data_IF_362452866940
#
_entry.id   IF_362452866940
#
_cell.length_a   1.000
_cell.length_b   1.000
_cell.length_c   1.000
_cell.angle_alpha   90.00
_cell.angle_beta   90.00
_cell.angle_gamma   90.00
#
_symmetry.space_group_name_H-M   'P 1'
#
loop_
_entity.id
_entity.type
_entity.pdbx_description
1 polymer ?
#
# COMPACT_ATOMS: atom_id res chain seq x y z
N UNK A 1 -5.38 43.73 -1.53
CA UNK A 1 -4.60 42.69 -0.99
C UNK A 1 -4.68 41.26 -1.09
N UNK A 2 -6.17 40.96 -1.18
CA UNK A 2 -7.28 39.95 -1.59
C UNK A 2 -6.01 39.24 -3.82
N UNK A 3 -5.98 40.30 -4.18
CA UNK A 3 -5.09 39.75 -5.38
C UNK A 3 -4.24 39.57 -5.02
N UNK A 4 -3.17 40.07 -4.51
CA UNK A 4 -1.38 39.33 -4.57
C UNK A 4 -1.87 38.26 -3.42
N UNK A 5 -2.37 37.73 -2.56
CA UNK A 5 -2.25 36.23 -2.29
C UNK A 5 -2.60 35.07 -2.92
N UNK A 6 -3.86 35.90 -4.29
CA UNK A 6 -4.34 34.82 -4.95
C UNK A 6 -3.44 34.43 -6.03
N UNK A 7 -3.10 35.67 -6.39
CA UNK A 7 -1.44 35.35 -7.30
C UNK A 7 -0.73 34.49 -6.86
N UNK A 8 -0.22 34.74 -5.54
CA UNK A 8 0.94 34.00 -4.95
C UNK A 8 0.25 32.40 -4.41
N UNK A 9 -0.70 32.43 -4.51
CA UNK A 9 -1.51 31.03 -3.84
C UNK A 9 -1.54 30.18 -5.27
N UNK A 10 -1.80 30.76 -6.91
CA UNK A 10 -1.85 30.11 -8.20
C UNK A 10 -0.24 30.04 -8.46
N UNK A 11 0.79 30.83 -8.20
CA UNK A 11 1.99 30.43 -8.78
C UNK A 11 2.29 28.83 -7.95
N UNK A 12 2.05 28.96 -6.28
CA UNK A 12 2.17 27.52 -5.73
C UNK A 12 1.84 26.63 -6.10
N UNK A 13 0.65 26.63 -6.27
CA UNK A 13 -0.05 25.20 -7.11
C UNK A 13 0.62 24.69 -8.35
N UNK A 14 1.16 25.95 -9.30
CA UNK A 14 1.46 25.26 -10.76
C UNK A 14 3.10 24.94 -10.04
N UNK A 15 4.17 25.77 -9.11
CA UNK A 15 5.41 24.79 -9.03
C UNK A 15 5.26 23.73 -8.49
N UNK A 16 4.37 23.15 -7.30
CA UNK A 16 3.64 21.89 -7.18
C UNK A 16 3.66 21.19 -8.31
N UNK A 17 2.34 21.73 -9.01
CA UNK A 17 1.92 20.57 -10.02
C UNK A 17 2.96 20.47 -10.88
N UNK A 18 3.92 20.87 -11.34
CA UNK A 18 4.99 20.79 -12.04
C UNK A 18 6.25 19.73 -11.30
N UNK A 19 6.33 19.88 -10.23
CA UNK A 19 7.27 18.74 -8.95
C UNK A 19 6.40 17.66 -9.41
N UNK A 20 5.36 17.43 -8.80
CA UNK A 20 4.10 16.25 -9.32
C UNK A 20 4.34 15.47 -10.35
N UNK A 21 4.21 16.56 -11.45
CA UNK A 21 4.48 16.12 -12.72
C UNK A 21 5.92 15.32 -13.46
N UNK A 22 6.35 15.70 -13.04
CA UNK A 22 8.39 15.74 -13.04
C UNK A 22 8.72 14.29 -12.35
N UNK A 23 8.09 14.18 -11.34
CA UNK A 23 8.06 12.93 -10.55
C UNK A 23 7.22 11.65 -11.03
N UNK A 24 6.50 12.18 -11.77
CA UNK A 24 5.52 11.03 -11.72
C UNK A 24 5.79 10.75 -13.64
N UNK A 25 6.58 11.53 -14.34
CA UNK A 25 7.45 11.26 -15.66
C UNK A 25 8.69 10.00 -15.15
N UNK A 26 9.19 10.33 -13.69
CA UNK A 26 10.16 9.48 -13.97
C UNK A 26 9.84 7.71 -13.84
N UNK A 27 8.66 8.07 -13.17
CA UNK A 27 8.02 7.00 -12.39
C UNK A 27 7.48 6.02 -13.80
N UNK A 28 6.58 6.74 -14.41
CA UNK A 28 6.34 5.77 -16.05
C UNK A 28 6.66 5.41 -17.26
N UNK A 29 8.36 5.75 -16.44
CA UNK A 29 9.46 5.55 -17.77
C UNK A 29 9.43 3.87 -17.89
N UNK A 30 8.59 3.00 -16.75
CA UNK A 30 8.89 1.32 -17.24
C UNK A 30 7.31 0.84 -17.49
N UNK A 31 6.56 1.05 -18.33
CA UNK A 31 4.87 0.56 -18.20
C UNK A 31 4.92 -0.79 -18.58
N UNK A 32 5.85 -1.61 -18.96
CA UNK A 32 5.59 -3.25 -18.93
C UNK A 32 5.65 -3.67 -17.42
N UNK A 33 6.44 -2.57 -16.46
CA UNK A 33 6.07 -3.13 -15.15
C UNK A 33 4.17 -3.16 -14.63
N UNK A 34 3.72 -1.75 -14.92
CA UNK A 34 2.30 -1.65 -15.00
C UNK A 34 1.61 -2.85 -15.40
N UNK A 35 1.95 -3.20 -16.47
CA UNK A 35 1.40 -4.65 -17.12
C UNK A 35 1.77 -6.10 -15.98
N UNK A 36 2.84 -6.06 -15.84
CA UNK A 36 3.13 -7.03 -15.09
C UNK A 36 2.65 -6.69 -13.72
N UNK A 37 2.36 -6.35 -12.88
CA UNK A 37 1.17 -6.37 -12.27
C UNK A 37 -0.14 -6.20 -11.89
N UNK A 38 -0.36 -5.56 -13.58
CA UNK A 38 -1.96 -6.10 -13.86
C UNK A 38 -2.20 -7.36 -14.32
N UNK A 39 -0.86 -8.03 -14.94
CA UNK A 39 -1.26 -9.18 -15.05
C UNK A 39 -1.28 -10.73 -13.89
N UNK A 40 -0.22 -10.12 -13.34
CA UNK A 40 -0.13 -11.02 -11.91
C UNK A 40 -1.31 -10.55 -10.86
N UNK A 41 -1.84 -9.93 -10.91
CA UNK A 41 -3.05 -9.68 -9.99
C UNK A 41 -4.36 -9.98 -10.44
N UNK A 42 -4.22 -9.72 -11.62
CA UNK A 42 -5.33 -10.64 -12.38
C UNK A 42 -5.63 -12.00 -12.58
N UNK A 43 -4.24 -12.95 -12.82
CA UNK A 43 -3.79 -14.31 -12.66
C UNK A 43 -4.33 -15.06 -10.98
N UNK A 44 -4.08 -14.22 -10.02
CA UNK A 44 -4.18 -14.14 -8.65
C UNK A 44 -5.72 -13.87 -8.46
N UNK A 45 -6.37 -13.04 -9.40
CA UNK A 45 -8.19 -12.95 -9.27
C UNK A 45 -8.80 -14.68 -9.99
N UNK A 46 -7.96 -14.67 -11.09
CA UNK A 46 -8.26 -15.69 -11.74
C UNK A 46 -8.56 -17.22 -10.81
N UNK A 47 -7.22 -17.65 -10.04
CA UNK A 47 -6.79 -19.05 -9.37
C UNK A 47 -8.01 -18.81 -8.12
N UNK A 48 -7.51 -17.44 -7.25
CA UNK A 48 -8.71 -17.47 -6.11
C UNK A 48 -10.14 -17.88 -6.26
N UNK A 49 -10.55 -17.78 -7.41
CA UNK A 49 -12.14 -17.70 -8.37
C UNK A 49 -12.41 -19.06 -8.29
N UNK A 50 -11.36 -20.03 -9.00
CA UNK A 50 -11.51 -21.24 -9.12
C UNK A 50 -10.82 -22.07 -7.83
N UNK A 51 -10.56 -21.70 -7.22
CA UNK A 51 -10.22 -22.35 -5.87
C UNK A 51 -11.26 -22.03 -5.26
N UNK A 52 -12.07 -20.88 -5.02
CA UNK A 52 -13.54 -20.88 -3.92
C UNK A 52 -14.77 -21.53 -5.06
N UNK A 53 -14.58 -21.81 -6.25
CA UNK A 53 -15.86 -22.43 -7.14
C UNK A 53 -15.48 -23.80 -6.38
N UNK A 54 -14.21 -24.24 -6.10
CA UNK A 54 -14.29 -25.79 -5.87
C UNK A 54 -14.50 -26.26 -4.70
N UNK A 55 -14.41 -25.24 -3.79
CA UNK A 55 -14.68 -24.77 -2.40
C UNK A 55 -16.06 -25.70 -2.20
N UNK A 56 -16.97 -24.22 -2.90
CA UNK A 56 -18.36 -24.14 -2.65
C UNK A 56 -19.24 -25.56 -3.35
N UNK A 57 -18.41 -26.03 -4.18
CA UNK A 57 -19.46 -27.45 -5.06
C UNK A 57 -19.06 -28.50 -3.44
N UNK A 58 -17.73 -28.50 -3.08
CA UNK A 58 -17.68 -29.67 -2.18
C UNK A 58 -18.40 -29.24 -0.70
N UNK A 59 -18.88 -28.39 -0.48
CA UNK A 59 -19.53 -27.80 0.81
C UNK A 59 -20.83 -27.94 1.25
N UNK A 60 -21.92 -27.94 0.18
CA UNK A 60 -23.05 -27.83 0.23
C UNK A 60 -23.76 -26.45 0.28
N UNK A 61 -22.77 -25.18 0.31
CA UNK A 61 -23.25 -24.52 0.79
C UNK A 61 -23.44 -23.60 -0.46
N UNK A 62 -24.43 -22.35 -0.14
CA UNK A 62 -24.66 -20.82 -1.06
C UNK A 62 -23.93 -20.73 -2.21
N UNK A 63 -24.13 -20.43 -3.35
CA UNK A 63 -22.99 -20.33 -4.71
C UNK A 63 -22.32 -19.21 -4.29
N UNK A 64 -20.96 -19.16 -4.30
CA UNK A 64 -20.15 -18.13 -4.13
C UNK A 64 -19.96 -17.00 -5.40
N UNK A 65 -20.12 -15.97 -4.92
CA UNK A 65 -19.99 -14.32 -5.93
C UNK A 65 -18.63 -13.80 -5.76
N UNK A 66 -18.64 -12.74 -6.32
CA UNK A 66 -17.75 -11.94 -7.08
C UNK A 66 -16.93 -11.42 -5.53
N UNK A 67 -18.39 -10.91 -4.22
CA UNK A 67 -17.84 -10.58 -3.21
C UNK A 67 -17.42 -11.25 -1.91
N UNK A 68 -17.61 -12.49 -2.15
CA UNK A 68 -16.86 -13.91 -1.61
C UNK A 68 -15.18 -13.64 -2.61
N UNK A 69 -15.19 -14.17 -3.17
CA UNK A 69 -13.73 -13.99 -4.70
C UNK A 69 -13.53 -12.94 -3.69
N UNK A 70 -13.63 -11.50 -3.24
CA UNK A 70 -12.80 -10.61 -3.15
C UNK A 70 -12.53 -10.36 -1.86
N UNK A 71 -13.14 -11.01 -1.23
CA UNK A 71 -12.92 -10.91 0.36
C UNK A 71 -11.45 -12.21 0.31
N UNK A 72 -11.93 -13.46 -0.31
CA UNK A 72 -10.35 -14.53 -0.23
C UNK A 72 -9.41 -14.32 -1.17
N UNK A 73 -10.05 -13.40 -2.18
CA UNK A 73 -8.35 -12.98 -2.86
C UNK A 73 -7.27 -12.20 -1.83
N UNK A 74 -8.15 -11.34 -1.01
CA UNK A 74 -7.25 -10.47 -0.61
C UNK A 74 -6.87 -10.90 1.35
N UNK A 75 -7.86 -11.76 1.83
CA UNK A 75 -7.96 -12.63 2.75
C UNK A 75 -6.64 -12.59 3.34
N UNK A 76 -6.54 -12.47 4.87
CA UNK A 76 -4.64 -12.91 4.97
C UNK A 76 -4.53 -14.29 4.99
N UNK A 77 -3.07 -14.92 5.19
CA UNK A 77 -2.95 -15.88 5.06
C UNK A 77 -3.32 -16.93 5.95
N UNK A 78 -4.25 -16.22 6.72
CA UNK A 78 -5.02 -17.90 7.62
C UNK A 78 -5.77 -18.43 7.27
N UNK A 79 -7.19 -17.31 6.18
CA UNK A 79 -7.86 -18.29 5.20
C UNK A 79 -7.76 -18.93 4.41
N UNK A 80 -6.54 -18.85 3.64
CA UNK A 80 -5.82 -19.79 2.78
C UNK A 80 -5.21 -20.84 3.17
N UNK A 81 -5.33 -22.15 2.74
CA UNK A 81 -4.17 -23.07 3.00
C UNK A 81 -2.69 -22.44 3.22
N UNK A 82 -2.24 -22.99 4.46
CA UNK A 82 -0.71 -22.81 4.93
C UNK A 82 -0.04 -23.11 3.47
N UNK A 83 -0.08 -22.46 2.38
CA UNK A 83 0.51 -22.23 1.39
C UNK A 83 1.79 -21.18 1.04
N UNK A 84 2.58 -21.48 0.81
CA UNK A 84 3.58 -20.09 0.52
C UNK A 84 3.02 -19.45 -0.86
N UNK A 85 2.28 -19.57 -1.55
CA UNK A 85 1.85 -18.90 -2.88
C UNK A 85 0.69 -17.28 -2.37
N UNK A 86 0.54 -17.50 -1.38
CA UNK A 86 0.01 -16.27 -0.88
C UNK A 86 0.75 -15.18 -0.62
N UNK A 87 1.86 -15.38 0.13
CA UNK A 87 2.91 -14.53 0.70
C UNK A 87 4.06 -14.07 -0.39
N UNK A 88 3.96 -15.56 -1.82
CA UNK A 88 4.94 -15.10 -2.59
C UNK A 88 3.76 -13.25 -3.27
N UNK A 89 2.91 -13.72 -3.63
CA UNK A 89 2.11 -12.88 -4.09
C UNK A 89 2.21 -11.56 -4.26
N UNK A 90 1.66 -11.23 -2.48
CA UNK A 90 2.10 -10.74 -1.86
C UNK A 90 3.37 -9.71 -2.00
N UNK A 91 4.31 -10.21 -1.75
CA UNK A 91 5.77 -9.77 -1.90
C UNK A 91 6.39 -9.38 -2.79
N UNK A 92 5.86 -9.99 -3.69
CA UNK A 92 5.67 -9.49 -5.19
C UNK A 92 5.26 -8.37 -5.42
N UNK A 93 3.64 -8.05 -5.07
CA UNK A 93 3.06 -6.92 -5.28
C UNK A 93 3.86 -5.59 -4.23
N UNK A 94 4.25 -6.52 -3.16
CA UNK A 94 4.90 -5.17 -2.41
C UNK A 94 6.12 -4.47 -2.59
N UNK A 95 6.68 -5.68 -3.04
CA UNK A 95 8.62 -5.32 -3.77
C UNK A 95 8.41 -4.88 -5.39
N UNK A 96 7.28 -4.67 -6.23
CA UNK A 96 7.12 -3.95 -7.01
C UNK A 96 6.84 -2.36 -6.63
N UNK A 97 5.89 -1.92 -5.53
CA UNK A 97 5.43 -1.29 -5.28
C UNK A 97 6.84 -0.43 -4.59
N UNK A 98 7.59 -0.97 -4.04
CA UNK A 98 9.07 -0.64 -3.78
C UNK A 98 10.32 -0.23 -4.54
N UNK A 99 10.21 -1.17 -5.48
CA UNK A 99 11.23 -0.58 -6.64
C UNK A 99 10.75 0.52 -7.60
N UNK A 100 9.09 0.66 -7.35
CA UNK A 100 8.76 2.42 -8.23
C UNK A 100 8.50 3.26 -7.23
N UNK A 101 8.57 3.35 -5.52
CA UNK A 101 8.65 4.37 -5.16
C UNK A 101 10.44 4.41 -4.63
N UNK A 102 11.02 3.49 -4.89
CA UNK A 102 12.75 3.66 -4.54
C UNK A 102 13.12 4.37 -5.49
N UNK A 103 12.57 4.25 -6.99
CA UNK A 103 13.54 5.04 -7.96
C UNK A 103 12.81 6.55 -7.82
N UNK A 104 11.98 7.41 -7.25
CA UNK A 104 11.83 8.18 -6.85
C UNK A 104 12.52 8.43 -6.46
N UNK A 105 13.10 8.21 -4.68
CA UNK A 105 13.89 8.57 -3.99
C UNK A 105 15.66 8.57 -4.49
N UNK A 106 15.95 7.43 -5.38
CA UNK A 106 16.81 7.22 -5.85
C UNK A 106 17.46 7.81 -6.83
N UNK A 107 16.70 8.87 -7.74
CA UNK A 107 17.07 9.23 -8.93
C UNK A 107 16.87 10.49 -8.74
N UNK A 108 16.32 11.05 -7.60
CA UNK A 108 16.14 12.51 -7.14
C UNK A 108 17.39 12.58 -6.57
N UNK A 109 17.76 11.72 -5.61
CA UNK A 109 19.35 11.80 -4.95
C UNK A 109 20.85 11.46 -5.26
N UNK A 110 20.68 11.04 -6.73
CA UNK A 110 21.71 10.65 -7.31
C UNK A 110 22.07 11.71 -8.60
N UNK A 111 20.54 12.29 -9.50
CA UNK A 111 20.77 12.63 -10.82
C UNK A 111 20.71 14.56 -10.50
N UNK A 112 20.02 15.01 -9.39
CA UNK A 112 19.64 16.18 -8.62
C UNK A 112 19.77 16.44 -7.72
N UNK A 113 20.90 16.13 -7.06
CA UNK A 113 21.68 16.76 -5.58
C UNK A 113 21.56 18.49 -5.62
N UNK A 114 22.08 19.01 -6.63
CA UNK A 114 22.04 19.90 -6.60
C UNK A 114 21.28 20.98 -7.25
N UNK A 115 19.88 20.34 -8.78
CA UNK A 115 19.38 21.47 -9.32
C UNK A 115 17.69 21.32 -8.93
N UNK A 116 17.51 20.70 -8.12
CA UNK A 116 16.02 20.52 -7.95
C UNK A 116 15.76 21.20 -6.58
N UNK A 117 17.09 21.73 -6.12
CA UNK A 117 16.52 22.24 -4.34
C UNK A 117 17.15 23.90 -4.90
N UNK A 118 17.78 24.24 -6.03
CA UNK A 118 17.87 25.34 -6.67
C UNK A 118 16.43 25.88 -7.22
N UNK A 119 15.82 24.66 -7.96
CA UNK A 119 14.36 25.13 -8.66
C UNK A 119 13.28 25.36 -7.45
N UNK A 120 13.03 24.63 -6.70
CA UNK A 120 12.07 24.41 -5.71
C UNK A 120 11.63 25.89 -4.32
N UNK A 121 13.34 26.30 -4.22
CA UNK A 121 13.31 27.59 -3.46
C UNK A 121 13.02 27.11 -2.40
N UNK A 122 12.64 26.19 -1.71
CA UNK A 122 12.41 25.55 -0.49
C UNK A 122 12.09 23.96 -0.39
N UNK A 123 12.86 23.57 0.99
CA UNK A 123 12.87 22.09 1.02
C UNK A 123 11.36 22.20 1.55
N UNK A 124 10.79 22.33 2.22
CA UNK A 124 9.69 22.33 2.82
C UNK A 124 8.42 21.55 1.42
N UNK A 125 8.49 22.75 0.61
CA UNK A 125 7.50 22.97 -1.08
C UNK A 125 8.09 21.11 -1.69
N UNK A 126 9.37 21.00 -1.44
CA UNK A 126 9.89 19.51 -2.24
C UNK A 126 9.09 18.61 -1.75
N UNK A 127 9.08 18.83 -0.27
CA UNK A 127 9.17 17.75 0.48
C UNK A 127 7.44 17.47 0.30
N UNK A 128 6.61 18.34 0.51
CA UNK A 128 5.02 18.19 0.47
C UNK A 128 4.92 17.91 -1.48
N UNK A 129 5.41 17.93 -2.13
CA UNK A 129 5.59 17.27 -3.80
C UNK A 129 5.78 16.18 -3.67
N UNK A 130 7.15 15.65 -2.54
CA UNK A 130 7.41 13.88 -2.92
C UNK A 130 6.03 13.04 -2.14
N UNK A 131 5.45 13.68 -0.71
CA UNK A 131 4.01 13.53 -0.21
C UNK A 131 3.49 13.17 -0.99
N UNK A 132 2.40 14.26 -2.20
CA UNK A 132 1.69 14.42 -2.73
C UNK A 132 1.93 13.18 -4.17
N UNK A 133 3.00 12.94 -4.34
CA UNK A 133 3.35 12.15 -5.33
C UNK A 133 3.29 11.09 -4.81
N UNK A 134 3.76 10.45 -3.84
CA UNK A 134 3.72 9.25 -3.01
C UNK A 134 1.92 9.01 -3.11
N UNK A 135 1.45 9.72 -2.62
CA UNK A 135 -0.62 9.67 -3.03
C UNK A 135 -1.27 9.01 -3.75
N UNK A 136 -0.47 10.18 -4.79
CA UNK A 136 -1.14 9.71 -6.35
C UNK A 136 -0.74 8.33 -6.88
N UNK A 137 0.53 7.96 -6.55
CA UNK A 137 1.30 6.90 -7.05
C UNK A 137 0.04 5.69 -6.31
N UNK A 138 0.23 6.22 -4.66
CA UNK A 138 -0.59 4.79 -3.64
C UNK A 138 -2.05 4.42 -3.99
N UNK A 139 -2.40 5.88 -4.89
CA UNK A 139 -4.02 5.50 -5.37
C UNK A 139 -4.11 4.76 -6.71
N UNK A 140 -3.46 5.39 -7.82
CA UNK A 140 -3.26 4.44 -8.62
C UNK A 140 -3.10 2.97 -8.74
N UNK A 141 -1.67 3.22 -8.02
CA UNK A 141 -1.52 1.71 -7.66
C UNK A 141 -2.46 0.61 -6.80
N UNK A 142 -3.52 0.89 -5.71
CA UNK A 142 -4.41 0.44 -5.90
C UNK A 142 -5.17 0.01 -6.69
N UNK A 143 -6.19 0.98 -7.47
CA UNK A 143 -6.50 0.75 -8.76
C UNK A 143 -5.89 -0.25 -9.53
N UNK A 144 -5.01 -0.28 -9.79
CA UNK A 144 -4.42 -1.40 -10.42
C UNK A 144 -4.41 -3.04 -10.00
N UNK A 145 -4.03 -2.63 -8.42
CA UNK A 145 -4.36 -3.91 -8.46
C UNK A 145 -6.13 -4.28 -7.86
N UNK A 146 -6.67 -3.24 -6.77
CA UNK A 146 -7.81 -4.21 -7.18
C UNK A 146 -8.70 -4.18 -8.58
N UNK A 147 -8.79 -3.72 -9.12
CA UNK A 147 -9.37 -3.96 -10.91
C UNK A 147 -8.82 -4.68 -11.43
N UNK A 148 -7.62 -5.50 -11.62
CA UNK A 148 -7.07 -6.38 -12.12
C UNK A 148 -7.32 -7.64 -10.82
N UNK A 149 -7.62 -7.38 -10.07
CA UNK A 149 -7.81 -8.75 -9.11
C UNK A 149 -9.57 -9.24 -9.59
N UNK A 150 -10.23 -7.77 -9.42
CA UNK A 150 -12.12 -8.03 -9.97
C UNK A 150 -12.28 -8.43 -10.97
N UNK A 151 -11.20 -7.95 -11.85
CA UNK A 151 -11.44 -8.15 -13.29
C UNK A 151 -11.58 -9.81 -13.41
N UNK A 152 -10.00 -10.67 -12.70
CA UNK A 152 -9.70 -12.05 -12.53
C UNK A 152 -10.99 -13.03 -12.11
N UNK A 153 -11.01 -11.89 -10.75
CA UNK A 153 -12.88 -13.36 -10.58
C UNK A 153 -13.89 -13.06 -11.42
N UNK A 154 -13.96 -12.09 -12.25
CA UNK A 154 -15.15 -11.76 -12.89
C UNK A 154 -15.62 -13.00 -13.80
N UNK A 155 -14.02 -13.83 -13.96
CA UNK A 155 -14.02 -14.34 -15.70
C UNK A 155 -15.02 -16.08 -14.71
N UNK A 156 -15.05 -16.40 -13.53
CA UNK A 156 -15.58 -17.07 -12.80
C UNK A 156 -16.53 -16.79 -11.59
N UNK A 157 -16.73 -16.01 -11.37
CA UNK A 157 -17.60 -15.46 -10.49
C UNK A 157 -18.87 -14.98 -11.00
N UNK A 158 -20.39 -14.83 -10.48
CA UNK A 158 -21.19 -14.31 -10.92
C UNK A 158 -20.99 -12.85 -10.05
N UNK A 159 -21.28 -11.84 -10.62
CA UNK A 159 -21.27 -10.48 -10.25
C UNK A 159 -22.76 -10.15 -8.92
N UNK A 160 -22.39 -9.93 -7.77
CA UNK A 160 -23.47 -9.59 -6.83
C UNK A 160 -23.00 -8.33 -6.01
N UNK A 161 -24.11 -7.50 -5.65
CA UNK A 161 -24.26 -6.33 -4.53
C UNK A 161 -23.98 -6.97 -3.12
N UNK A 162 -24.30 -7.61 -2.65
CA UNK A 162 -24.47 -7.85 -1.60
C UNK A 162 -23.45 -9.38 -1.07
N UNK A 163 -22.69 -9.66 0.18
CA UNK A 163 -22.39 -10.90 0.23
C UNK A 163 -23.12 -12.30 -0.06
N UNK A 164 -22.31 -13.31 -0.21
CA UNK A 164 -22.82 -14.73 -0.15
C UNK A 164 -23.05 -15.00 1.03
N UNK A 165 -24.00 -16.45 1.71
CA UNK A 165 -24.27 -16.47 2.89
C UNK A 165 -22.81 -17.52 3.34
N UNK A 166 -22.17 -17.76 1.93
CA UNK A 166 -20.89 -19.17 2.36
C UNK A 166 -19.58 -18.76 3.38
N UNK A 167 -19.71 -17.37 3.52
CA UNK A 167 -18.73 -16.86 4.95
C UNK A 167 -19.65 -17.27 6.05
N UNK A 168 -20.68 -17.12 6.46
CA UNK A 168 -21.87 -17.48 7.15
C UNK A 168 -21.85 -18.38 7.81
N UNK A 169 -22.01 -19.33 6.66
CA UNK A 169 -21.94 -20.90 6.82
C UNK A 169 -21.15 -21.78 7.31
N UNK A 170 -19.53 -21.46 6.66
CA UNK A 170 -18.49 -21.37 6.88
C UNK A 170 -18.04 -21.18 8.25
N UNK A 171 -18.92 -20.22 9.18
CA UNK A 171 -18.13 -19.70 10.60
C UNK A 171 -17.23 -19.08 10.59
N UNK A 172 -16.71 -18.76 9.25
CA UNK A 172 -15.76 -17.82 9.08
C UNK A 172 -15.88 -16.00 9.38
N UNK A 173 -16.73 -15.61 8.65
CA UNK A 173 -17.02 -14.11 9.27
C UNK A 173 -18.86 -13.92 9.37
N UNK A 174 -18.75 -14.27 10.44
CA UNK A 174 -20.13 -13.62 11.12
C UNK A 174 -21.00 -12.67 10.60
N UNK A 175 -19.93 -11.03 10.15
CA UNK A 175 -20.56 -9.67 9.69
C UNK A 175 -20.69 -10.19 8.59
N UNK A 176 -20.40 -10.92 7.46
CA UNK A 176 -20.74 -11.04 6.02
C UNK A 176 -21.73 -10.74 6.01
N UNK A 177 -22.95 -11.15 6.66
CA UNK A 177 -24.50 -11.17 6.56
C UNK A 177 -25.21 -9.96 6.31
N UNK A 178 -24.07 -8.64 6.45
CA UNK A 178 -24.66 -7.16 7.09
C UNK A 178 -23.89 -6.52 6.12
N UNK A 179 -22.51 -6.95 4.94
CA UNK A 179 -21.40 -5.78 4.33
C UNK A 179 -21.93 -6.19 3.00
N UNK A 180 -21.63 -4.60 2.44
CA UNK A 180 -22.23 -4.94 1.11
C UNK A 180 -20.59 -5.29 0.25
N UNK A 181 -20.59 -5.74 -1.07
CA UNK A 181 -19.92 -5.34 -1.60
C UNK A 181 -18.72 -4.01 -2.03
N UNK A 182 -19.63 -3.00 -1.75
CA UNK A 182 -18.70 -1.77 -2.09
C UNK A 182 -18.27 -1.11 -0.82
N UNK A 183 -19.06 -1.37 0.50
CA UNK A 183 -18.42 -0.84 1.35
C UNK A 183 -17.13 -1.74 1.81
N UNK A 184 -17.17 -2.89 1.64
CA UNK A 184 -15.40 -3.75 1.42
C UNK A 184 -14.71 -3.01 0.69
N UNK A 185 -15.14 -3.11 -0.98
CA UNK A 185 -14.25 -2.94 -1.57
C UNK A 185 -13.78 -0.97 -1.46
N UNK A 186 -14.13 -0.27 -0.69
CA UNK A 186 -14.19 1.09 0.00
C UNK A 186 -13.18 0.93 0.62
N UNK A 187 -13.58 0.27 1.86
CA UNK A 187 -12.57 0.09 3.24
C UNK A 187 -11.33 -0.50 3.28
N UNK A 188 -11.54 -1.47 1.95
CA UNK A 188 -10.01 -2.14 1.68
C UNK A 188 -9.10 -1.09 1.13
N UNK A 189 -9.93 -0.15 -0.06
CA UNK A 189 -8.68 0.97 -0.83
C UNK A 189 -8.18 1.64 0.04
N UNK A 190 -8.77 2.67 0.54
CA UNK A 190 -8.55 3.28 1.78
C UNK A 190 -7.23 2.58 2.62
N UNK A 191 -7.69 1.55 3.16
CA UNK A 191 -6.38 0.64 3.63
C UNK A 191 -5.13 0.93 3.11
N UNK A 192 -5.12 0.04 1.53
CA UNK A 192 -4.33 -0.09 0.81
C UNK A 192 -3.33 1.02 0.85
N UNK A 193 -3.93 1.94 0.12
CA UNK A 193 -3.90 3.28 0.04
C UNK A 193 -2.71 3.79 1.16
N UNK A 194 -3.39 3.89 2.73
CA UNK A 194 -2.97 4.27 3.43
C UNK A 194 -1.35 3.82 4.04
N UNK A 195 -1.53 2.30 3.68
CA UNK A 195 -0.20 1.21 4.25
C UNK A 195 0.68 1.58 2.99
N UNK A 196 0.01 1.76 1.68
CA UNK A 196 1.43 1.78 0.51
C UNK A 196 2.37 3.52 0.93
N UNK A 197 1.25 4.63 1.44
CA UNK A 197 1.79 5.98 1.88
C UNK A 197 2.55 5.49 3.03
N UNK A 198 2.95 5.20 4.13
CA UNK A 198 3.40 4.43 4.95
C UNK A 198 4.93 4.29 4.62
N UNK A 199 4.69 3.08 3.64
CA UNK A 199 5.64 2.28 3.58
C UNK A 199 6.62 3.10 2.69
N UNK A 200 5.78 3.73 1.27
CA UNK A 200 6.89 4.58 0.71
C UNK A 200 7.27 5.96 1.63
N UNK A 201 6.97 6.56 2.09
CA UNK A 201 7.39 7.49 3.11
C UNK A 201 8.67 6.88 4.18
N UNK A 202 8.39 5.60 4.40
CA UNK A 202 9.37 5.25 5.60
C UNK A 202 10.29 4.61 4.42
N UNK A 203 10.76 4.05 3.16
CA UNK A 203 11.26 3.34 2.59
C UNK A 203 12.22 5.09 1.94
N UNK A 204 11.74 6.25 1.96
CA UNK A 204 12.27 7.58 1.07
C UNK A 204 13.30 8.39 2.36
N UNK A 205 12.51 8.13 3.66
CA UNK A 205 13.46 8.42 4.65
C UNK A 205 14.80 7.36 4.73
N UNK A 206 14.83 5.81 4.92
CA UNK A 206 15.25 5.71 5.44
C UNK A 206 16.12 5.91 3.95
N UNK A 207 15.80 5.84 2.91
CA UNK A 207 17.17 5.97 1.71
C UNK A 207 17.87 7.22 2.03
N UNK A 208 17.14 8.12 2.26
CA UNK A 208 18.03 9.47 2.64
C UNK A 208 18.72 9.59 4.13
N UNK A 209 18.61 8.69 4.33
CA UNK A 209 19.41 8.08 5.96
C UNK A 209 20.45 7.19 5.89
N UNK A 210 20.39 6.53 4.75
CA UNK A 210 21.16 5.41 3.97
C UNK A 210 21.64 5.70 2.96
N UNK A 211 21.95 6.71 2.58
CA UNK A 211 22.18 6.92 0.82
C UNK A 211 22.15 6.09 -0.06
N UNK A 212 21.45 4.76 0.49
CA UNK A 212 21.33 3.66 -0.69
C UNK A 212 19.96 3.52 -0.16
N UNK A 213 18.96 3.17 -1.97
CA UNK A 213 17.85 2.37 -2.13
C UNK A 213 17.43 0.91 -0.97
N UNK A 214 18.90 0.45 -1.96
CA UNK A 214 18.27 -1.41 -1.03
C UNK A 214 18.27 -1.65 -0.02
N UNK A 215 19.18 -0.72 0.45
CA UNK A 215 18.93 -0.66 2.71
C UNK A 215 17.22 -0.88 3.00
N UNK A 216 16.65 0.66 2.66
CA UNK A 216 15.15 0.97 2.54
C UNK A 216 14.29 0.06 1.80
N UNK A 217 14.46 -0.90 1.19
CA UNK A 217 13.59 -1.65 0.75
C UNK A 217 13.93 -2.62 1.18
N UNK A 218 15.17 -3.97 1.61
CA UNK A 218 15.31 -4.78 2.29
C UNK A 218 14.93 -4.72 3.63
N UNK A 219 15.28 -3.31 4.23
CA UNK A 219 14.64 -3.31 5.73
C UNK A 219 12.86 -3.51 5.75
N UNK A 220 12.22 -3.09 4.43
CA UNK A 220 11.37 -3.30 4.58
C UNK A 220 10.35 -5.28 4.76
N UNK A 221 10.95 -5.07 3.46
CA UNK A 221 10.83 -6.79 2.75
C UNK A 221 11.11 -7.46 4.44
N UNK A 222 12.18 -7.14 5.12
CA UNK A 222 12.92 -7.82 6.34
C UNK A 222 11.60 -7.90 7.30
N UNK A 223 10.68 -6.27 7.57
CA UNK A 223 10.09 -6.49 8.40
C UNK A 223 8.44 -7.21 8.03
N UNK A 224 8.59 -7.14 6.75
CA UNK A 224 7.51 -8.04 6.19
C UNK A 224 7.79 -9.41 6.07
N UNK A 225 8.92 -9.95 6.09
CA UNK A 225 9.08 -11.36 6.25
C UNK A 225 8.62 -11.55 7.99
N UNK A 226 9.39 -10.78 8.61
CA UNK A 226 9.02 -10.85 10.53
C UNK A 226 7.77 -10.97 10.68
N UNK A 227 6.81 -10.13 10.08
CA UNK A 227 5.71 -10.15 10.45
C UNK A 227 4.89 -11.33 9.61
N UNK A 228 4.94 -11.85 9.05
CA UNK A 228 4.41 -12.72 8.15
C UNK A 228 4.85 -14.53 8.82
N UNK A 229 6.44 -14.31 9.29
CA UNK A 229 7.03 -15.51 9.97
C UNK A 229 6.28 -15.32 11.35
N UNK A 230 5.85 -14.07 12.34
CA UNK A 230 4.82 -14.16 13.22
C UNK A 230 3.42 -14.35 13.29
N UNK A 231 2.73 -14.01 11.88
CA UNK A 231 1.85 -14.76 11.32
C UNK A 231 1.29 -16.15 11.43
N UNK A 232 2.80 -17.07 11.15
CA UNK A 232 2.66 -18.48 11.25
C UNK A 232 2.77 -19.44 12.32
N UNK A 233 3.80 -18.83 13.62
CA UNK A 233 4.21 -19.37 14.36
C UNK A 233 2.87 -18.82 15.36
N UNK A 234 2.55 -17.97 16.07
CA UNK A 234 1.68 -18.45 17.13
C UNK A 234 0.02 -17.71 17.36
N UNK A 235 -0.56 -18.63 18.17
CA UNK A 235 -1.70 -18.17 19.01
C UNK A 235 -1.01 -16.96 20.16
N UNK A 236 -0.01 -15.99 20.03
CA UNK A 236 0.28 -15.16 21.24
C UNK A 236 -0.18 -13.55 20.93
N UNK A 237 -1.09 -13.26 21.59
CA UNK A 237 -1.97 -12.32 22.02
C UNK A 237 -1.67 -10.98 21.93
N UNK A 238 -0.10 -11.17 22.62
CA UNK A 238 0.20 -9.47 23.30
C UNK A 238 1.05 -8.83 21.92
N UNK A 239 2.12 -9.28 21.36
CA UNK A 239 3.05 -8.36 20.49
C UNK A 239 2.82 -8.03 19.30
N UNK A 240 1.90 -8.94 18.37
CA UNK A 240 1.57 -8.51 17.06
C UNK A 240 0.91 -6.86 16.88
N UNK A 241 0.49 -6.52 17.99
CA UNK A 241 -0.15 -5.10 18.25
C UNK A 241 1.16 -4.16 17.97
N UNK A 242 1.80 -4.34 18.34
CA UNK A 242 2.97 -3.26 18.38
C UNK A 242 3.70 -3.04 17.37
N UNK A 243 4.25 -4.42 16.38
CA UNK A 243 4.98 -4.15 15.34
C UNK A 243 4.43 -3.01 14.01
N UNK A 244 5.46 -1.99 13.78
CA UNK A 244 4.52 -1.41 12.73
C UNK A 244 4.83 -1.73 10.96
N UNK A 245 5.44 -3.26 11.01
CA UNK A 245 4.66 -3.59 10.02
C UNK A 245 3.58 -4.24 10.19
N UNK A 246 3.38 -5.52 11.06
CA UNK A 246 1.75 -5.92 11.43
C UNK A 246 1.20 -4.90 11.32
N UNK A 247 1.04 -3.40 11.18
CA UNK A 247 0.23 -2.35 11.06
C UNK A 247 0.00 -1.98 9.50
N UNK A 248 1.02 -1.76 8.90
CA UNK A 248 1.65 -1.91 7.33
C UNK A 248 1.36 -2.53 6.29
N UNK A 249 1.46 -3.67 6.66
CA UNK A 249 1.45 -5.40 5.74
C UNK A 249 -0.02 -5.30 5.98
N UNK A 250 -0.54 -4.96 4.74
CA UNK A 250 -1.18 -5.53 3.53
C UNK A 250 -1.10 -7.34 3.71
N UNK A 251 -1.19 -7.86 4.79
CA UNK A 251 -2.07 -9.39 5.82
C UNK A 251 -2.70 -9.84 6.42
N UNK A 252 -2.59 -8.96 7.66
CA UNK A 252 -2.77 -9.41 9.04
C UNK A 252 -4.28 -8.52 9.27
N UNK A 253 -4.62 -7.36 8.81
CA UNK A 253 -5.17 -6.17 8.77
C UNK A 253 -6.35 -6.00 8.03
N UNK A 254 -6.85 -7.27 7.22
CA UNK A 254 -8.32 -7.29 7.15
C UNK A 254 -9.03 -6.84 7.88
N UNK A 255 -10.46 -6.36 7.53
CA UNK A 255 -11.25 -6.02 8.66
C UNK A 255 -11.60 -6.94 9.72
N UNK A 256 -11.31 -8.71 9.66
CA UNK A 256 -11.45 -9.37 10.69
C UNK A 256 -10.91 -10.60 10.28
N UNK A 257 -9.16 -10.47 11.12
CA UNK A 257 -8.80 -11.55 11.45
C UNK A 257 -9.37 -12.33 12.37
N UNK A 258 -10.17 -13.48 12.22
CA UNK A 258 -11.06 -14.31 13.15
C UNK A 258 -10.03 -14.27 14.26
N UNK A 259 -8.59 -14.48 14.28
CA UNK A 259 -8.19 -14.73 15.18
C UNK A 259 -7.29 -13.24 15.98
N UNK A 260 -7.80 -12.32 15.88
CA UNK A 260 -7.78 -10.28 16.45
C UNK A 260 -8.87 -10.04 16.67
N UNK A 261 -9.78 -10.87 17.41
CA UNK A 261 -11.30 -9.85 16.92
C UNK A 261 -11.50 -8.54 17.89
N UNK A 262 -10.26 -7.61 17.97
CA UNK A 262 -10.72 -6.14 18.57
C UNK A 262 -9.44 -5.93 17.76
N UNK A 263 -9.16 -6.21 16.38
CA UNK A 263 -7.98 -5.34 15.77
C UNK A 263 -9.43 -4.79 14.42
N UNK A 264 -9.58 -3.81 14.43
CA UNK A 264 -10.47 -3.11 13.18
C UNK A 264 -10.17 -2.45 11.67
N UNK A 265 -10.61 -2.24 10.83
CA UNK A 265 -9.75 -1.75 9.94
C UNK A 265 -10.01 -0.13 10.68
N UNK A 266 -11.12 0.62 11.48
CA UNK A 266 -10.70 1.73 11.99
C UNK A 266 -9.45 2.28 13.07
N UNK A 267 -9.18 0.61 13.86
CA UNK A 267 -8.15 0.41 14.02
C UNK A 267 -6.67 0.93 13.36
N UNK A 268 -6.42 -0.09 11.87
CA UNK A 268 -5.76 0.10 11.15
C UNK A 268 -5.55 1.94 10.75
N UNK A 269 -6.63 2.22 10.49
CA UNK A 269 -6.51 3.22 9.68
C UNK A 269 -6.26 4.92 10.86
N UNK A 270 -6.65 4.52 11.86
CA UNK A 270 -6.43 5.55 12.63
C UNK A 270 -4.33 5.39 12.93
N UNK A 271 -3.94 4.05 13.02
CA UNK A 271 -2.61 3.78 13.28
C UNK A 271 -1.60 4.14 11.96
N UNK A 272 -2.31 4.17 10.92
CA UNK A 272 -1.75 4.51 9.63
C UNK A 272 -1.41 5.87 9.75
N UNK A 273 -2.75 6.85 10.06
CA UNK A 273 -2.83 8.22 9.93
C UNK A 273 -1.54 8.88 11.35
N UNK A 274 -1.43 7.98 12.32
CA UNK A 274 -0.49 8.32 13.41
C UNK A 274 0.94 8.24 12.48
N UNK A 275 1.30 6.87 11.81
CA UNK A 275 2.36 7.42 11.44
C UNK A 275 2.66 7.76 10.07
N UNK A 276 1.80 8.05 9.21
CA UNK A 276 1.89 8.98 8.32
C UNK A 276 2.24 10.47 8.75
N UNK A 277 1.72 10.99 9.71
CA UNK A 277 2.31 11.69 10.30
C UNK A 277 3.59 12.40 11.04
N UNK A 278 4.03 11.19 12.31
CA UNK A 278 5.34 10.98 12.19
C UNK A 278 6.49 10.86 11.19
N UNK A 279 5.84 10.15 10.15
CA UNK A 279 6.65 9.90 8.55
C UNK A 279 6.90 11.37 8.17
N UNK A 280 5.74 12.41 7.86
CA UNK A 280 6.07 13.56 7.28
C UNK A 280 6.78 14.20 8.39
N UNK A 281 6.47 14.72 9.88
CA UNK A 281 7.49 15.31 10.57
C UNK A 281 8.32 15.05 10.72
N UNK A 282 9.41 13.69 10.62
CA UNK A 282 10.35 12.86 10.37
C UNK A 282 11.16 13.43 9.49
N UNK A 283 10.21 13.50 8.25
CA UNK A 283 11.20 13.36 6.71
C UNK A 283 11.06 14.80 6.98
N UNK A 284 10.56 15.81 7.07
CA UNK A 284 10.32 17.48 7.55
C UNK A 284 11.92 18.02 7.83
N UNK A 285 11.88 16.94 9.17
CA UNK A 285 13.60 17.55 9.82
C UNK A 285 14.62 16.70 9.54
N UNK A 286 14.62 15.91 9.01
CA UNK A 286 15.61 15.16 8.22
C UNK A 286 16.16 15.96 6.63
N UNK A 287 14.93 16.61 6.45
CA UNK A 287 15.35 17.38 5.43
C UNK A 287 16.46 19.44 5.82
N UNK A 288 15.89 19.59 7.10
CA UNK A 288 16.83 20.29 7.62
C UNK A 288 18.07 20.27 8.39
N UNK A 289 18.22 18.85 8.81
CA UNK A 289 19.43 18.43 8.43
C UNK A 289 20.77 18.09 7.29
N UNK A 290 19.93 17.43 6.47
CA UNK A 290 20.70 17.20 5.49
C UNK A 290 21.07 18.77 4.52
N UNK A 291 22.42 18.42 4.61
CA UNK A 291 22.95 19.72 3.54
C UNK A 291 23.50 18.98 2.28
N UNK A 292 22.06 19.36 1.47
CA UNK A 292 22.25 19.06 -0.37
C UNK A 292 23.54 19.62 -0.95
N UNK A 293 23.80 20.64 -0.50
CA UNK A 293 25.47 21.39 -0.92
C UNK A 293 26.38 20.76 -0.64
N UNK A 294 26.75 19.31 0.03
CA UNK A 294 28.02 18.81 0.41
C UNK A 294 29.14 19.67 0.45
N UNK A 295 28.83 20.79 1.06
CA UNK A 295 30.15 21.46 1.60
C UNK A 295 29.79 21.11 3.52
N UNK A 296 30.77 19.92 4.09
CA UNK A 296 31.19 20.67 5.70
C UNK A 296 31.25 21.94 5.19
N UNK A 297 30.73 22.95 6.17
CA UNK A 297 31.09 23.92 6.27
C UNK A 297 31.51 24.45 7.58
N UNK A 298 32.24 23.67 8.21
CA UNK A 298 32.36 23.80 9.80
C UNK A 298 32.91 22.42 10.19
N UNK A 299 33.96 21.54 9.86
CA UNK A 299 35.38 21.43 10.67
C UNK A 299 36.32 21.67 9.69
#
# INVERSE_FOLDING_TARGET
>A
MTSFFHKKNIFLLDEMLHLVKMNLAILHQSPLFIVFVAISNFGFGFFAAIQLGALSHNTSSAPVNLGDGFFFLFSGPALKNSSLLPLIVWLIDLLFFLIFTGNLASKQFSDLQTSILFRSKSRAKWWIGVILTILLISIEYTIIILGSGILGLLTQLPWNTNLSSFFLDQSLWQAAAFASFFHILFSLAVLEISSFIVIALLQVQLTFLLKRLAFGISFILLLAAITWGMGFFEKIQGWQIVLLPTQSILSRHWPYEPALPFFTIQFSLLFNLIIVLVLCLGGGLLLRHYDFLGFDYDK
#
